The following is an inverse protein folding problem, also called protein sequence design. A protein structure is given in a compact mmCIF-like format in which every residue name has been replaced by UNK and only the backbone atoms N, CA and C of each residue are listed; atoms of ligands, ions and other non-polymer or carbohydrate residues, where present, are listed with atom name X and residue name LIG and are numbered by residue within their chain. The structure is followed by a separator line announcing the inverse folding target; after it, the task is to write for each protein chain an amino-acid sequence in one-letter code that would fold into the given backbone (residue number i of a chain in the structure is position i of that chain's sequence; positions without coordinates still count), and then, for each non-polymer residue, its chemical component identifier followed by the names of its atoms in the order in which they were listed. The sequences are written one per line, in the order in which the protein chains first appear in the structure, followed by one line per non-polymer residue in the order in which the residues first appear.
data_IF_549046957394
#
_entry.id   IF_549046957394
#
_cell.length_a   1.000
_cell.length_b   1.000
_cell.length_c   1.000
_cell.angle_alpha   90.00
_cell.angle_beta   90.00
_cell.angle_gamma   90.00
#
_symmetry.space_group_name_H-M   'P 1'
#
loop_
_entity.id
_entity.type
_entity.pdbx_description
1 polymer ?
#
# COMPACT_ATOMS: atom_id res chain seq x y z
N UNK A 1 -12.87 -6.25 21.95
CA UNK A 1 -11.97 -7.00 21.24
C UNK A 1 -11.91 -6.73 19.79
N UNK A 2 -10.78 -6.30 19.38
CA UNK A 2 -10.57 -6.62 17.90
C UNK A 2 -10.57 -7.93 17.61
N UNK A 3 -11.20 -8.43 16.16
CA UNK A 3 -10.80 -9.41 16.26
C UNK A 3 -9.49 -9.20 16.20
N UNK A 4 -8.56 -11.14 16.10
CA UNK A 4 -7.67 -11.04 15.83
C UNK A 4 -7.25 -11.47 14.48
N UNK A 5 -6.87 -10.61 13.86
CA UNK A 5 -6.79 -10.31 12.38
C UNK A 5 -5.35 -11.43 11.89
N UNK A 6 -5.30 -12.19 12.44
CA UNK A 6 -3.78 -13.01 12.68
C UNK A 6 -3.74 -14.72 12.17
N UNK A 7 -4.86 -15.13 12.36
CA UNK A 7 -4.99 -16.80 11.68
C UNK A 7 -4.99 -16.85 10.26
N UNK A 8 -5.40 -16.46 9.28
CA UNK A 8 -5.51 -16.42 7.80
C UNK A 8 -4.28 -15.77 7.61
N UNK A 9 -3.15 -15.25 7.65
CA UNK A 9 -2.24 -14.60 7.13
C UNK A 9 -1.00 -15.11 7.47
N UNK A 10 -1.00 -15.97 8.76
CA UNK A 10 0.72 -16.67 9.39
C UNK A 10 1.47 -17.57 8.17
N UNK A 11 0.62 -18.80 7.44
CA UNK A 11 1.22 -19.30 6.65
C UNK A 11 1.79 -18.72 5.47
N UNK A 12 1.41 -17.36 5.18
CA UNK A 12 1.53 -16.14 4.28
C UNK A 12 2.90 -15.30 4.45
N UNK A 13 2.45 -14.93 5.72
CA UNK A 13 3.64 -14.25 6.50
C UNK A 13 4.94 -15.06 6.57
N UNK A 14 5.38 -16.13 6.99
CA UNK A 14 6.38 -17.21 7.22
C UNK A 14 6.85 -17.07 5.53
N UNK A 15 6.20 -17.18 4.62
CA UNK A 15 6.69 -17.31 2.91
C UNK A 15 7.43 -16.14 2.47
N UNK A 16 6.62 -14.79 3.09
CA UNK A 16 7.11 -13.65 2.90
C UNK A 16 8.61 -13.43 3.53
N UNK A 17 8.43 -13.93 5.15
CA UNK A 17 9.79 -14.28 5.10
C UNK A 17 10.99 -15.03 4.93
N UNK A 18 10.56 -15.72 4.74
CA UNK A 18 11.08 -16.95 4.00
C UNK A 18 11.92 -16.61 2.49
N UNK A 19 11.09 -16.22 1.59
CA UNK A 19 11.21 -15.50 0.23
C UNK A 19 12.57 -14.07 1.01
N UNK A 20 12.15 -12.72 1.43
CA UNK A 20 12.92 -12.14 1.29
C UNK A 20 14.43 -12.03 2.37
N UNK A 21 14.74 -13.40 3.46
CA UNK A 21 15.67 -13.89 3.66
C UNK A 21 16.58 -14.00 2.22
N UNK A 22 15.77 -14.80 1.37
CA UNK A 22 16.65 -15.08 0.56
C UNK A 22 16.96 -14.69 -0.88
N UNK A 23 15.83 -13.75 -1.07
CA UNK A 23 16.06 -13.18 -2.08
C UNK A 23 15.68 -11.72 -2.37
N UNK A 24 15.91 -11.14 -0.97
CA UNK A 24 15.84 -9.63 -0.78
C UNK A 24 14.04 -8.90 -1.11
N UNK A 25 13.81 -9.87 -2.08
CA UNK A 25 12.14 -8.91 -2.50
C UNK A 25 10.68 -10.58 -2.30
N UNK A 26 10.00 -9.90 -2.27
CA UNK A 26 8.92 -10.98 -2.37
C UNK A 26 7.82 -10.85 -2.98
N UNK A 27 7.14 -11.67 -3.73
CA UNK A 27 5.46 -11.62 -4.59
C UNK A 27 5.12 -12.77 -3.93
N UNK A 28 4.15 -11.88 -3.26
CA UNK A 28 3.24 -13.34 -2.63
C UNK A 28 1.19 -12.78 -3.12
N UNK A 29 1.17 -13.41 -4.36
CA UNK A 29 -0.25 -13.40 -5.51
C UNK A 29 -1.47 -13.61 -4.03
N UNK A 30 -2.68 -12.78 -4.17
CA UNK A 30 -4.14 -13.01 -3.19
C UNK A 30 -3.42 -12.66 -1.78
N UNK A 31 -2.52 -12.09 -1.47
CA UNK A 31 -2.19 -11.22 -0.35
C UNK A 31 -3.42 -11.34 0.73
N UNK A 32 -4.08 -10.44 0.24
CA UNK A 32 -5.75 -9.86 1.01
C UNK A 32 -6.72 -11.02 0.05
N UNK A 33 -7.84 -11.02 0.50
CA UNK A 33 -8.56 -11.79 0.11
C UNK A 33 -9.55 -10.36 -1.29
N UNK A 34 -10.13 -11.25 -2.15
CA UNK A 34 -10.90 -10.41 -3.33
C UNK A 34 -11.86 -9.43 -2.05
N UNK A 35 -12.75 -9.79 -1.39
CA UNK A 35 -13.35 -8.59 -0.92
C UNK A 35 -13.08 -7.61 -0.39
N UNK A 36 -11.33 -7.32 0.27
CA UNK A 36 -11.19 -6.21 0.70
C UNK A 36 -10.58 -6.15 -0.39
N UNK A 37 -9.57 -6.52 -1.35
CA UNK A 37 -8.97 -5.76 -2.20
C UNK A 37 -10.07 -4.76 -3.16
N UNK A 38 -11.43 -5.82 -3.56
CA UNK A 38 -12.62 -5.08 -3.97
C UNK A 38 -13.09 -3.22 -3.07
N UNK A 39 -13.13 -3.38 -1.87
CA UNK A 39 -13.23 -2.40 -0.99
C UNK A 39 -12.22 -1.23 -1.01
N UNK A 40 -10.76 -1.68 -0.75
CA UNK A 40 -9.78 -0.89 -1.09
C UNK A 40 -9.87 -0.12 -2.14
N UNK A 41 -10.27 -0.66 -3.59
CA UNK A 41 -10.20 -0.09 -5.08
C UNK A 41 -11.50 0.84 -4.99
N UNK A 42 -12.54 0.69 -4.14
CA UNK A 42 -13.48 1.47 -4.35
C UNK A 42 -13.54 2.84 -3.26
N UNK A 43 -12.40 2.83 -2.45
CA UNK A 43 -12.40 3.48 -1.59
C UNK A 43 -11.35 4.85 -2.46
N UNK A 44 -10.22 4.36 -3.03
CA UNK A 44 -9.29 5.02 -3.68
C UNK A 44 -9.91 5.47 -4.86
N UNK A 45 -11.17 5.00 -5.64
CA UNK A 45 -11.91 5.42 -6.66
C UNK A 45 -13.03 6.83 -6.32
N UNK A 46 -13.21 7.04 -5.00
CA UNK A 46 -13.87 7.82 -4.16
C UNK A 46 -13.17 8.79 -3.97
N UNK A 47 -11.64 8.94 -3.30
CA UNK A 47 -10.67 9.69 -3.08
C UNK A 47 -10.23 10.34 -4.36
N UNK A 48 -9.94 9.96 -5.36
CA UNK A 48 -9.85 10.04 -6.59
C UNK A 48 -11.05 11.27 -7.45
N UNK A 49 -12.59 10.68 -7.14
CA UNK A 49 -13.42 11.99 -7.52
C UNK A 49 -13.11 12.88 -6.57
N UNK A 50 -13.07 12.65 -5.07
CA UNK A 50 -13.45 13.85 -4.44
C UNK A 50 -12.06 14.50 -4.36
N UNK A 51 -11.23 14.50 -5.44
CA UNK A 51 -9.66 15.32 -5.32
C UNK A 51 -8.69 15.30 -4.25
N UNK A 52 -9.10 14.27 -3.26
CA UNK A 52 -8.15 14.04 -1.99
C UNK A 52 -6.81 13.40 -2.72
N UNK A 53 -6.56 12.71 -4.00
CA UNK A 53 -4.74 12.50 -3.97
C UNK A 53 -4.21 13.46 -4.57
N UNK A 54 -3.11 13.84 -4.10
CA UNK A 54 -2.16 15.09 -4.28
C UNK A 54 -1.11 14.30 -5.07
N UNK A 55 -0.42 15.29 -5.68
CA UNK A 55 0.74 14.94 -6.76
C UNK A 55 1.74 14.26 -5.99
N UNK A 56 2.37 13.69 -5.93
CA UNK A 56 3.55 12.60 -5.45
C UNK A 56 5.00 14.01 -5.49
N UNK A 57 5.89 13.92 -4.62
CA UNK A 57 6.85 14.78 -3.89
C UNK A 57 7.85 14.09 -3.94
N UNK A 58 9.24 14.32 -4.43
CA UNK A 58 10.34 13.40 -4.08
C UNK A 58 11.20 14.03 -3.47
N UNK A 59 11.91 13.78 -2.66
CA UNK A 59 13.09 14.20 -1.38
C UNK A 59 12.67 14.14 -0.34
N UNK A 60 13.39 15.26 0.73
CA UNK A 60 13.00 14.58 2.15
C UNK A 60 12.71 16.40 2.68
N UNK A 61 12.14 16.65 3.82
CA UNK A 61 11.96 17.91 4.29
C UNK A 61 11.97 18.90 3.45
N UNK A 62 13.12 19.72 3.89
CA UNK A 62 12.88 21.36 2.32
C UNK A 62 13.87 20.52 0.94
N UNK A 63 13.71 20.09 1.41
CA UNK A 63 14.61 18.96 -0.46
C UNK A 63 13.66 18.67 -1.67
N UNK A 64 12.03 18.29 -0.71
CA UNK A 64 10.52 17.94 -1.37
C UNK A 64 10.53 18.89 -2.44
N UNK A 65 10.34 18.10 -3.38
CA UNK A 65 10.12 18.88 -5.21
C UNK A 65 9.02 18.16 -5.77
N UNK A 66 8.34 18.64 -7.01
CA UNK A 66 7.66 18.13 -7.64
C UNK A 66 8.65 17.73 -9.10
N UNK A 67 9.29 16.39 -9.16
CA UNK A 67 9.72 16.27 -10.46
C UNK A 67 8.54 15.12 -11.04
N UNK A 68 7.73 15.71 -11.67
CA UNK A 68 7.08 14.70 -13.20
C UNK A 68 8.08 13.63 -13.92
N UNK A 69 8.88 14.28 -14.07
CA UNK A 69 9.73 13.19 -14.77
C UNK A 69 10.43 11.73 -14.30
N UNK A 70 10.84 12.10 -13.06
CA UNK A 70 10.63 11.17 -11.90
C UNK A 70 9.35 10.15 -11.90
N UNK A 71 8.50 11.28 -11.10
CA UNK A 71 7.37 10.58 -10.13
C UNK A 71 5.98 11.70 -10.95
N UNK A 72 4.95 10.81 -11.70
CA UNK A 72 4.05 11.36 -11.68
C UNK A 72 2.79 11.20 -11.48
N UNK A 73 2.52 10.26 -11.03
CA UNK A 73 1.05 9.58 -9.46
C UNK A 73 0.87 10.79 -8.78
N UNK A 74 -0.46 10.46 -8.07
CA UNK A 74 -1.14 11.41 -7.65
C UNK A 74 -1.30 10.11 -6.24
N UNK A 75 -0.68 10.46 -4.66
CA UNK A 75 -1.05 9.78 -3.51
C UNK A 75 -2.23 10.70 -2.34
N UNK A 76 -2.56 9.76 -1.62
CA UNK A 76 -2.88 9.98 -0.62
C UNK A 76 -2.21 9.18 1.34
N UNK A 77 -2.06 9.88 1.74
CA UNK A 77 -1.33 9.54 3.18
C UNK A 77 -2.73 9.08 4.05
N UNK A 78 -2.84 7.48 4.06
CA UNK A 78 -3.95 6.96 5.24
C UNK A 78 -3.69 7.38 6.30
N UNK A 79 -4.46 7.40 7.29
CA UNK A 79 -4.23 7.47 8.75
C UNK A 79 -4.36 6.18 9.52
N UNK A 80 -3.36 5.96 10.61
CA UNK A 80 -3.70 4.65 10.88
C UNK A 80 -4.10 4.95 12.48
N UNK A 81 -5.22 4.68 12.72
CA UNK A 81 -5.59 4.92 14.39
C UNK A 81 -5.28 3.40 14.75
#
# INVERSE_FOLDING_TARGET
MPPSILPDYVDKLDRVIATLVNQDYCIEPGFFDTALTDALYRELKQRLENRQLKQARIGKGKQLSRMVDIRGDALHWIDGE
#
